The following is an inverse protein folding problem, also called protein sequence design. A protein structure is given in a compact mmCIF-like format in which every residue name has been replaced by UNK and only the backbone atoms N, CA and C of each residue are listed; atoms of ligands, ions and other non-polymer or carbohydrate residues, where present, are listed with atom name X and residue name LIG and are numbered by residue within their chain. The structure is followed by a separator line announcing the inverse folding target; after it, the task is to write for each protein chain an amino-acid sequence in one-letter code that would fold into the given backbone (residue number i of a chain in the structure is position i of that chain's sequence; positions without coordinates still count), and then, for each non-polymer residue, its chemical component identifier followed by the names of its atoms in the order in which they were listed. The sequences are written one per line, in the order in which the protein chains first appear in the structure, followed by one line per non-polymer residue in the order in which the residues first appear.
data_IF_672020679357
#
_entry.id   IF_672020679357
#
_cell.length_a   1.000
_cell.length_b   1.000
_cell.length_c   1.000
_cell.angle_alpha   90.00
_cell.angle_beta   90.00
_cell.angle_gamma   90.00
#
_symmetry.space_group_name_H-M   'P 1'
#
loop_
_entity.id
_entity.type
_entity.pdbx_description
1 polymer ?
#
# COMPACT_ATOMS: atom_id res chain seq x y z
N UNK A 1 -1.82 -15.99 15.26
CA UNK A 1 -3.48 -15.98 15.23
C UNK A 1 -3.76 -16.09 13.95
N UNK A 2 -4.89 -17.24 13.57
CA UNK A 2 -4.51 -17.41 11.90
C UNK A 2 -6.42 -16.39 11.59
N UNK A 3 -6.19 -16.07 10.52
CA UNK A 3 -7.08 -14.78 9.95
C UNK A 3 -8.04 -15.74 9.34
N UNK A 4 -9.14 -15.50 9.67
CA UNK A 4 -10.54 -15.79 8.94
C UNK A 4 -10.18 -15.43 7.22
N UNK A 5 -9.99 -16.20 6.22
CA UNK A 5 -9.70 -15.75 5.25
C UNK A 5 -10.51 -14.91 4.82
N UNK A 6 -11.82 -15.52 4.63
CA UNK A 6 -13.32 -15.10 4.08
C UNK A 6 -13.43 -13.36 4.92
N UNK A 7 -12.82 -13.45 6.33
CA UNK A 7 -13.38 -11.99 6.36
C UNK A 7 -12.02 -10.73 6.13
N UNK A 8 -11.43 -11.78 5.80
CA UNK A 8 -9.93 -10.39 5.00
C UNK A 8 -10.46 -9.95 3.42
N UNK A 9 -10.90 -11.09 2.85
CA UNK A 9 -11.88 -10.57 1.42
C UNK A 9 -12.77 -9.76 1.67
N UNK A 10 -13.51 -9.94 2.40
CA UNK A 10 -15.10 -8.78 2.90
C UNK A 10 -14.03 -7.71 3.01
N UNK A 11 -13.27 -7.73 3.85
CA UNK A 11 -12.62 -6.05 4.47
C UNK A 11 -11.81 -5.48 3.06
N UNK A 12 -11.60 -6.34 2.80
CA UNK A 12 -10.52 -5.91 1.31
C UNK A 12 -12.02 -5.06 0.68
N UNK A 13 -13.29 -5.72 0.40
CA UNK A 13 -14.10 -5.36 -0.55
C UNK A 13 -14.86 -4.27 0.04
N UNK A 14 -15.20 -4.29 1.10
CA UNK A 14 -15.33 -3.02 2.31
C UNK A 14 -14.53 -2.01 1.59
N UNK A 15 -13.20 -1.99 1.88
CA UNK A 15 -12.02 -0.85 1.58
C UNK A 15 -11.92 0.08 -0.04
N UNK A 16 -12.21 -1.24 -0.49
CA UNK A 16 -12.23 -1.22 -2.73
C UNK A 16 -13.53 -0.07 -2.38
N UNK A 17 -14.32 -0.12 -2.10
CA UNK A 17 -15.95 0.23 -2.33
C UNK A 17 -16.14 1.27 -1.50
N UNK A 18 -15.17 2.15 -1.01
CA UNK A 18 -15.08 3.64 -0.02
C UNK A 18 -15.76 4.87 -0.74
N UNK A 19 -15.14 4.86 -2.15
CA UNK A 19 -15.53 5.76 -2.98
C UNK A 19 -16.81 5.79 -3.96
N UNK A 20 -17.12 4.24 -4.16
CA UNK A 20 -18.51 3.98 -4.57
C UNK A 20 -19.76 5.06 -4.25
N UNK A 21 -19.55 4.98 -3.62
CA UNK A 21 -20.86 5.65 -2.14
C UNK A 21 -21.06 7.28 -2.52
N UNK A 22 -21.04 7.42 -3.87
CA UNK A 22 -21.65 9.32 -4.13
C UNK A 22 -23.36 8.79 -3.64
N UNK A 23 -23.43 9.09 -1.97
CA UNK A 23 -24.68 9.17 -1.82
C UNK A 23 -25.17 11.00 -2.70
N UNK A 24 -25.81 10.61 -3.52
CA UNK A 24 -26.64 11.82 -4.32
C UNK A 24 -27.46 11.89 -2.70
N UNK A 25 -27.66 12.59 -2.16
CA UNK A 25 -28.68 12.93 -1.18
C UNK A 25 -29.63 13.82 -1.72
N UNK A 26 -30.90 12.94 -1.71
CA UNK A 26 -31.98 13.19 -2.33
C UNK A 26 -32.60 14.74 -2.19
N UNK A 27 -31.98 15.74 -2.68
CA UNK A 27 -31.62 17.14 -2.96
C UNK A 27 -33.37 17.79 -3.59
N UNK A 28 -33.69 16.72 -4.30
CA UNK A 28 -34.96 17.06 -5.19
C UNK A 28 -35.95 15.77 -5.72
N UNK A 29 -37.10 16.43 -5.50
CA UNK A 29 -38.18 14.98 -5.86
C UNK A 29 -37.81 14.41 -7.37
N UNK A 30 -37.53 12.87 -7.01
CA UNK A 30 -37.60 12.10 -8.33
C UNK A 30 -36.21 11.81 -7.89
N UNK A 31 -34.90 12.02 -7.38
CA UNK A 31 -33.58 10.93 -6.77
C UNK A 31 -34.10 9.76 -6.12
N UNK A 32 -34.21 8.95 -7.52
CA UNK A 32 -34.15 7.04 -6.45
C UNK A 32 -33.23 7.20 -5.72
N UNK A 33 -32.73 6.41 -4.86
CA UNK A 33 -31.88 5.88 -3.95
C UNK A 33 -30.65 4.84 -4.72
N UNK A 34 -29.63 5.31 -6.17
CA UNK A 34 -29.55 4.48 -7.08
C UNK A 34 -28.17 4.03 -5.72
N UNK A 35 -28.11 3.66 -4.98
CA UNK A 35 -26.76 3.05 -4.32
C UNK A 35 -26.38 1.59 -4.39
N UNK A 36 -27.53 0.65 -4.85
CA UNK A 36 -27.11 -0.40 -4.64
C UNK A 36 -26.71 -0.85 -6.30
N UNK A 37 -26.93 -0.05 -7.61
CA UNK A 37 -27.05 -0.32 -9.12
C UNK A 37 -25.14 -0.03 -9.32
N UNK A 38 -24.92 0.86 -8.49
CA UNK A 38 -23.69 1.97 -9.17
C UNK A 38 -22.77 1.41 -8.14
N UNK A 39 -23.01 0.10 -7.02
CA UNK A 39 -21.52 -0.65 -6.93
C UNK A 39 -20.83 -1.46 -7.85
N UNK A 40 -20.82 -0.46 -8.82
CA UNK A 40 -19.47 -1.36 -9.65
C UNK A 40 -18.27 -1.67 -8.54
N UNK A 41 -17.84 -3.10 -8.90
CA UNK A 41 -17.34 -3.44 -8.10
C UNK A 41 -15.65 -2.17 -8.36
N UNK A 42 -15.26 -2.64 -7.37
CA UNK A 42 -14.10 -1.50 -7.21
C UNK A 42 -12.60 -1.97 -8.24
N UNK A 43 -11.72 -1.24 -8.45
CA UNK A 43 -10.73 -1.53 -9.44
C UNK A 43 -9.95 -2.89 -9.22
N UNK A 44 -10.01 -3.48 -8.15
CA UNK A 44 -9.02 -4.66 -7.21
C UNK A 44 -7.50 -3.95 -6.86
N UNK A 45 -7.52 -2.49 -7.15
CA UNK A 45 -6.43 -1.66 -6.90
C UNK A 45 -6.97 -0.46 -5.63
N UNK A 46 -6.45 -1.17 -4.36
CA UNK A 46 -6.29 0.01 -3.40
C UNK A 46 -5.66 1.39 -3.13
N UNK A 47 -6.66 2.73 -3.35
CA UNK A 47 -5.55 3.83 -3.40
C UNK A 47 -5.15 3.63 -2.14
N UNK A 48 -3.81 4.87 -2.06
CA UNK A 48 -3.22 4.91 -0.65
C UNK A 48 -4.27 5.11 0.57
N UNK A 49 -5.41 5.53 0.61
CA UNK A 49 -5.85 5.78 1.45
C UNK A 49 -6.73 5.09 2.02
N UNK A 50 -7.62 4.11 0.94
CA UNK A 50 -8.33 2.93 1.46
C UNK A 50 -7.36 1.89 1.89
N UNK A 51 -5.91 1.53 1.50
CA UNK A 51 -4.86 0.75 2.20
C UNK A 51 -5.15 1.15 3.32
N UNK A 52 -4.57 2.67 3.96
CA UNK A 52 -4.64 2.96 5.39
C UNK A 52 -5.60 2.35 5.95
N UNK A 53 -6.85 2.31 5.67
CA UNK A 53 -8.42 2.18 5.85
C UNK A 53 -8.04 0.87 6.33
N UNK A 54 -8.01 -0.21 5.33
CA UNK A 54 -7.42 -1.48 5.26
C UNK A 54 -7.19 -1.94 6.42
N UNK A 55 -5.49 -1.38 6.63
CA UNK A 55 -4.84 -1.84 7.41
C UNK A 55 -5.13 -1.29 9.14
N UNK A 56 -6.09 -0.07 8.95
CA UNK A 56 -7.10 -0.33 10.71
C UNK A 56 -7.85 -0.83 10.88
N UNK A 57 -8.74 -1.49 10.12
CA UNK A 57 -9.43 -2.34 9.98
C UNK A 57 -8.57 -3.98 10.23
N UNK A 58 -8.13 -4.03 9.69
CA UNK A 58 -7.28 -5.47 9.98
C UNK A 58 -6.84 -5.22 11.17
N UNK A 59 -5.77 -4.53 11.91
CA UNK A 59 -5.26 -3.94 12.92
C UNK A 59 -6.32 -4.19 14.15
N UNK A 60 -7.98 -3.71 14.33
CA UNK A 60 -9.00 -4.12 14.95
C UNK A 60 -9.49 -5.44 15.36
N UNK A 61 -9.53 -5.90 13.41
CA UNK A 61 -10.09 -7.66 14.02
C UNK A 61 -9.22 -8.73 14.05
N UNK A 62 -7.77 -8.20 14.35
CA UNK A 62 -6.72 -8.97 14.50
C UNK A 62 -6.68 -9.09 16.52
N UNK A 63 -7.24 -8.08 16.87
CA UNK A 63 -7.64 -7.76 18.08
C UNK A 63 -8.43 -8.15 18.67
N UNK A 64 -10.15 -8.36 17.76
CA UNK A 64 -11.17 -8.61 17.85
C UNK A 64 -11.79 -9.53 17.34
N UNK A 65 -11.42 -11.29 17.19
CA UNK A 65 -11.43 -11.79 15.73
C UNK A 65 -13.33 -12.43 15.90
N UNK A 66 -14.06 -12.20 16.90
CA UNK A 66 -15.15 -12.64 16.89
C UNK A 66 -16.23 -11.06 16.41
N UNK A 67 -15.56 -10.41 16.83
CA UNK A 67 -16.76 -8.73 16.90
C UNK A 67 -16.88 -8.73 14.92
N UNK A 68 -18.15 -8.43 15.05
CA UNK A 68 -19.44 -8.61 14.56
C UNK A 68 -20.07 -10.16 14.02
N UNK A 69 -19.42 -11.30 14.42
CA UNK A 69 -20.47 -12.35 14.14
C UNK A 69 -21.83 -12.31 15.05
N UNK A 70 -22.81 -13.45 15.18
CA UNK A 70 -24.04 -13.20 15.78
C UNK A 70 -23.75 -13.33 17.06
N UNK A 71 -24.03 -12.68 17.71
CA UNK A 71 -23.94 -12.34 19.26
C UNK A 71 -22.82 -12.25 19.95
N UNK A 72 -21.58 -11.55 19.54
CA UNK A 72 -20.30 -11.42 19.51
C UNK A 72 -20.19 -9.50 19.32
N UNK A 73 -20.49 -8.40 20.15
CA UNK A 73 -20.39 -6.99 19.66
C UNK A 73 -19.78 -6.10 21.05
N UNK A 74 -19.00 -6.95 21.66
CA UNK A 74 -17.94 -6.79 22.72
C UNK A 74 -16.69 -6.37 21.98
N UNK A 75 -15.77 -5.27 22.37
CA UNK A 75 -14.49 -5.01 22.00
C UNK A 75 -13.73 -4.95 22.88
N UNK A 76 -13.46 -6.48 23.77
CA UNK A 76 -12.66 -6.86 24.64
C UNK A 76 -11.04 -6.96 24.31
N UNK A 77 -10.59 -6.89 23.09
CA UNK A 77 -9.42 -6.69 22.51
C UNK A 77 -8.72 -5.36 22.77
N UNK A 78 -7.57 -5.33 23.63
CA UNK A 78 -6.38 -4.08 24.08
C UNK A 78 -7.02 -2.80 23.56
N UNK A 79 -5.86 -2.36 23.64
CA UNK A 79 -6.14 -0.78 23.53
C UNK A 79 -5.83 0.46 22.37
N UNK A 80 -7.01 0.92 22.12
CA UNK A 80 -6.82 1.41 20.67
C UNK A 80 -5.83 3.00 21.03
N UNK A 81 -5.06 3.48 20.29
CA UNK A 81 -4.74 3.55 18.79
C UNK A 81 -3.34 2.28 18.93
N UNK A 82 -2.70 1.58 19.77
CA UNK A 82 -1.37 0.89 20.27
C UNK A 82 -1.42 -0.15 19.24
N UNK A 83 -3.21 -0.93 19.00
CA UNK A 83 -2.87 -1.96 17.73
C UNK A 83 -2.49 -1.67 16.66
N UNK A 84 -2.43 -0.42 16.00
CA UNK A 84 -2.21 0.07 14.83
C UNK A 84 -0.72 -0.37 14.64
N UNK A 85 -0.05 0.81 15.50
CA UNK A 85 1.38 0.34 15.81
C UNK A 85 2.26 -0.83 16.11
N UNK A 86 1.89 -1.98 16.46
CA UNK A 86 2.08 -2.71 17.18
C UNK A 86 1.65 -3.97 15.38
N UNK A 87 0.57 -3.55 14.42
CA UNK A 87 0.94 -4.17 13.06
C UNK A 87 1.37 -3.74 12.47
N UNK A 88 1.97 -2.18 12.35
CA UNK A 88 2.72 -1.79 11.74
C UNK A 88 4.00 -2.01 11.51
N UNK A 89 4.37 -2.10 13.38
CA UNK A 89 6.44 -2.45 13.19
C UNK A 89 6.36 -4.30 13.01
N UNK A 90 5.51 -4.98 13.50
CA UNK A 90 5.55 -6.16 13.32
C UNK A 90 5.39 -6.86 12.02
N UNK A 91 4.54 -6.36 11.49
CA UNK A 91 3.88 -7.87 10.06
C UNK A 91 3.97 -6.57 8.86
N UNK A 92 3.82 -5.20 9.00
CA UNK A 92 3.69 -4.60 7.57
C UNK A 92 5.40 -4.14 7.32
N UNK A 93 5.57 -3.40 8.29
CA UNK A 93 7.01 -2.41 8.20
C UNK A 93 8.57 -3.45 7.58
N UNK A 94 8.23 -4.53 8.62
CA UNK A 94 9.64 -5.82 7.99
C UNK A 94 9.01 -6.37 6.95
N UNK A 95 7.63 -6.14 6.34
CA UNK A 95 7.65 -7.39 4.72
C UNK A 95 7.67 -6.08 3.64
N UNK A 96 7.76 -4.57 4.22
CA UNK A 96 7.13 -3.98 3.26
C UNK A 96 8.47 -3.87 1.93
N UNK A 97 8.41 -3.93 0.85
CA UNK A 97 9.53 -3.88 0.07
C UNK A 97 10.28 -2.73 0.12
N UNK A 98 11.34 -2.19 1.10
CA UNK A 98 12.47 -1.49 0.71
C UNK A 98 13.00 -1.62 -0.39
N UNK A 99 13.25 -0.13 -0.86
CA UNK A 99 14.38 0.21 -1.93
C UNK A 99 15.93 -0.72 -1.86
N UNK A 100 15.49 -1.68 -1.66
CA UNK A 100 16.95 -2.58 -1.66
C UNK A 100 17.86 -2.04 -2.79
N UNK A 101 17.03 -1.53 -4.16
CA UNK A 101 17.98 -0.82 -4.89
C UNK A 101 18.65 0.37 -4.19
N UNK A 102 18.18 1.06 -3.42
CA UNK A 102 18.76 2.22 -2.89
C UNK A 102 20.62 1.14 -1.93
N UNK A 103 19.99 0.83 -0.96
CA UNK A 103 20.87 -0.46 -0.56
C UNK A 103 22.02 -0.61 -1.15
N UNK A 104 21.48 -1.32 -2.47
CA UNK A 104 22.60 -1.88 -3.59
C UNK A 104 23.18 -1.04 -4.37
N UNK A 105 22.51 0.28 -4.75
CA UNK A 105 23.36 1.48 -5.48
C UNK A 105 24.17 2.27 -4.49
N UNK A 106 24.04 2.26 -3.19
CA UNK A 106 25.17 1.94 -2.19
C UNK A 106 26.33 1.51 -2.28
N UNK A 107 26.32 0.42 -2.22
CA UNK A 107 27.19 -1.03 -2.16
C UNK A 107 28.08 -0.60 -3.16
N UNK A 108 27.26 -0.36 -4.57
CA UNK A 108 28.08 -0.53 -5.97
C UNK A 108 28.81 0.65 -6.24
N UNK A 109 28.35 1.92 -5.58
CA UNK A 109 29.26 3.27 -5.47
C UNK A 109 30.39 2.75 -4.25
N UNK A 110 30.49 2.21 -3.77
CA UNK A 110 32.01 1.73 -2.90
C UNK A 110 32.86 0.55 -3.54
N UNK A 111 32.50 -0.16 -4.27
CA UNK A 111 32.76 -1.68 -4.72
C UNK A 111 33.89 -1.41 -6.03
N UNK A 112 35.36 -1.48 -5.85
CA UNK A 112 36.33 -1.50 -6.84
C UNK A 112 35.93 -2.27 -7.53
N UNK A 113 35.47 -3.04 -8.06
CA UNK A 113 34.99 -4.38 -8.86
C UNK A 113 33.98 -3.53 -9.77
N UNK A 114 33.10 -2.33 -9.15
CA UNK A 114 31.99 -2.30 -10.08
C UNK A 114 32.48 -0.87 -10.44
N UNK A 115 33.58 0.17 -9.55
CA UNK A 115 34.12 0.68 -10.24
C UNK A 115 34.82 0.91 -11.47
N UNK A 116 35.59 -0.29 -11.68
CA UNK A 116 36.19 -0.50 -12.84
C UNK A 116 35.61 -0.45 -14.02
N UNK A 117 34.32 -1.92 -13.81
CA UNK A 117 33.46 -1.88 -15.00
C UNK A 117 33.15 -0.78 -15.02
N UNK A 118 32.59 0.41 -14.39
CA UNK A 118 31.86 1.44 -14.97
C UNK A 118 32.86 2.63 -15.35
N UNK A 119 34.37 2.53 -15.28
CA UNK A 119 35.14 3.22 -15.71
C UNK A 119 35.11 2.75 -17.20
N UNK A 120 35.33 1.12 -17.47
CA UNK A 120 35.63 0.58 -18.48
C UNK A 120 34.21 0.62 -19.63
N UNK A 121 32.75 0.86 -19.24
CA UNK A 121 31.90 0.52 -19.84
C UNK A 121 30.98 2.02 -19.65
N UNK A 122 31.69 3.40 -18.89
CA UNK A 122 31.04 4.63 -19.16
C UNK A 122 30.78 5.31 -20.50
N UNK A 123 31.50 4.44 -21.78
CA UNK A 123 31.20 5.40 -22.85
C UNK A 123 30.32 4.02 -23.56
N UNK A 124 29.92 3.19 -23.45
CA UNK A 124 28.99 2.19 -24.04
C UNK A 124 27.48 3.21 -24.02
N UNK A 125 27.53 3.83 -25.39
CA UNK A 125 26.05 4.12 -25.85
C UNK A 125 25.50 5.94 -25.60
N UNK A 126 25.36 6.38 -26.30
CA UNK A 126 24.40 7.44 -26.61
C UNK A 126 24.02 7.34 -28.08
N UNK A 127 23.22 6.98 -29.23
CA UNK A 127 22.62 7.21 -30.59
C UNK A 127 22.37 8.62 -30.77
N UNK A 128 22.50 9.78 -29.80
CA UNK A 128 22.62 10.75 -29.96
C UNK A 128 23.57 12.05 -29.65
N UNK A 129 24.66 12.46 -30.38
CA UNK A 129 25.93 13.44 -29.93
C UNK A 129 25.31 14.07 -29.31
N UNK A 130 25.75 14.02 -27.87
CA UNK A 130 25.53 15.27 -27.44
C UNK A 130 25.03 15.13 -26.05
N UNK A 131 24.86 13.96 -25.33
CA UNK A 131 24.28 14.13 -24.27
C UNK A 131 24.72 13.07 -22.84
N UNK A 132 25.33 13.53 -21.39
CA UNK A 132 26.00 13.00 -20.55
C UNK A 132 26.03 12.15 -19.81
N UNK A 133 27.02 11.41 -19.91
CA UNK A 133 27.65 9.73 -19.29
C UNK A 133 26.79 9.66 -18.23
N UNK A 134 26.86 8.46 -17.77
CA UNK A 134 26.91 8.11 -16.64
C UNK A 134 26.49 8.36 -15.14
N UNK A 135 27.96 9.22 -14.81
CA UNK A 135 28.06 9.96 -13.56
C UNK A 135 26.77 10.95 -13.48
N UNK A 136 26.21 12.19 -15.22
CA UNK A 136 25.79 12.78 -15.12
C UNK A 136 24.45 12.36 -14.39
N UNK A 137 23.42 11.27 -14.46
CA UNK A 137 23.01 10.29 -14.27
C UNK A 137 22.80 10.39 -12.85
N UNK A 138 23.68 9.97 -12.08
CA UNK A 138 23.64 9.36 -10.46
C UNK A 138 23.89 11.02 -9.79
N UNK A 139 24.39 12.14 -10.29
CA UNK A 139 24.18 13.66 -9.90
C UNK A 139 22.92 13.87 -9.54
N UNK A 140 22.63 13.94 -10.96
CA UNK A 140 20.72 14.55 -11.07
C UNK A 140 20.06 13.68 -10.69
N UNK A 141 20.03 12.80 -10.25
CA UNK A 141 18.90 11.59 -9.36
C UNK A 141 19.19 11.34 -7.57
N UNK A 142 20.40 12.30 -7.55
CA UNK A 142 20.82 12.32 -5.73
C UNK A 142 19.90 13.65 -5.43
#
# INVERSE_FOLDING_TARGET
KDFIMTRIHTLMEISDQSDATVVKTNRFVGDTRTTDDQRTGGDNSLELFEFLELLVRISFLRLNPKYGTVGNRETTGGSYPSCLDTMLKENVLPNAKRDTLREILEKMKNDEECLKHFADNEKIYSPRRGERGLRKMFEDKA
#
